data_IF_980547038982
#
_entry.id   IF_980547038982
#
_cell.length_a   1.000
_cell.length_b   1.000
_cell.length_c   1.000
_cell.angle_alpha   90.00
_cell.angle_beta   90.00
_cell.angle_gamma   90.00
#
_symmetry.space_group_name_H-M   'P 1'
#
loop_
_entity.id
_entity.type
_entity.pdbx_description
1 polymer ?
#
# COMPACT_ATOMS: atom_id res chain seq x y z
N UNK A 1 27.89 -8.03 0.37
CA UNK A 1 27.13 -7.27 -0.82
C UNK A 1 26.12 -7.00 -0.15
N UNK A 2 25.42 -5.71 -0.31
CA UNK A 2 24.51 -5.12 0.10
C UNK A 2 23.40 -5.22 -0.91
N UNK A 3 22.38 -6.17 -0.51
CA UNK A 3 21.30 -6.02 -1.98
C UNK A 3 20.15 -4.88 -1.48
N UNK A 4 19.99 -4.86 -2.61
CA UNK A 4 18.93 -2.98 -2.72
C UNK A 4 17.68 -3.71 -1.79
N UNK A 5 17.22 -5.29 -1.82
CA UNK A 5 16.35 -5.15 -0.48
C UNK A 5 16.33 -5.21 1.18
N UNK A 6 18.47 -4.84 1.19
CA UNK A 6 18.41 -4.20 2.67
C UNK A 6 18.02 -3.04 3.13
N UNK A 7 17.25 -2.45 2.00
CA UNK A 7 17.46 -0.77 2.13
C UNK A 7 16.32 -0.46 2.95
N UNK A 8 15.18 -1.49 2.81
CA UNK A 8 13.92 -1.53 3.55
C UNK A 8 12.96 -0.83 1.82
N UNK A 9 11.73 -0.71 2.30
CA UNK A 9 10.36 0.12 1.46
C UNK A 9 11.16 1.20 0.53
N UNK A 10 11.32 1.61 -0.68
CA UNK A 10 11.74 2.37 -1.32
C UNK A 10 10.64 3.03 -1.64
N UNK A 11 9.61 3.46 -0.80
CA UNK A 11 8.65 4.63 -1.18
C UNK A 11 9.17 5.71 -1.93
N UNK A 12 8.83 6.44 -3.07
CA UNK A 12 9.36 7.98 -3.35
C UNK A 12 9.72 8.73 -2.65
N UNK A 13 11.02 9.85 -2.10
CA UNK A 13 11.05 10.19 -1.32
C UNK A 13 11.35 9.84 0.05
N UNK A 14 11.61 8.40 0.45
CA UNK A 14 11.59 7.67 1.59
C UNK A 14 12.88 7.50 1.67
N UNK A 15 13.34 7.22 3.03
CA UNK A 15 14.68 6.93 3.31
C UNK A 15 15.43 5.82 2.52
N UNK A 16 14.55 5.03 2.36
CA UNK A 16 14.93 3.72 1.35
C UNK A 16 15.12 3.89 0.19
N UNK A 17 14.70 4.59 -0.21
CA UNK A 17 14.38 5.17 -1.72
C UNK A 17 15.79 5.93 -2.04
N UNK A 18 16.37 7.39 -1.56
CA UNK A 18 17.05 7.87 -1.06
C UNK A 18 18.62 7.16 -0.82
N UNK A 19 18.38 5.74 -0.35
CA UNK A 19 19.72 4.67 -0.30
C UNK A 19 19.92 4.78 -1.64
N UNK A 20 18.78 3.56 -2.08
CA UNK A 20 18.75 3.15 -3.32
C UNK A 20 18.70 3.77 -4.57
N UNK A 21 18.85 4.98 -4.71
CA UNK A 21 19.63 5.94 -5.74
C UNK A 21 20.68 6.58 -5.82
N UNK A 22 21.41 6.77 -4.35
CA UNK A 22 22.58 6.88 -4.47
C UNK A 22 23.09 5.76 -4.60
N UNK A 23 22.85 4.11 -4.08
CA UNK A 23 23.27 3.01 -4.17
C UNK A 23 23.64 2.89 -5.72
N UNK A 24 22.66 2.87 -6.26
CA UNK A 24 21.96 2.81 -8.40
C UNK A 24 23.46 3.84 -8.95
N UNK A 25 23.54 5.03 -8.24
CA UNK A 25 24.44 5.97 -9.00
C UNK A 25 25.85 5.78 -8.75
N UNK A 26 26.49 5.06 -7.51
CA UNK A 26 27.62 4.74 -7.22
C UNK A 26 28.15 3.56 -7.94
N UNK A 27 26.93 2.30 -8.24
CA UNK A 27 27.35 1.73 -9.31
C UNK A 27 27.28 1.68 -10.51
N UNK A 28 26.59 2.56 -11.68
CA UNK A 28 26.60 2.92 -12.60
C UNK A 28 28.36 3.66 -12.61
N UNK A 29 28.37 4.48 -11.73
CA UNK A 29 29.85 5.34 -11.93
C UNK A 29 31.18 4.15 -11.76
N UNK A 30 31.01 3.34 -11.06
CA UNK A 30 31.89 1.82 -10.48
C UNK A 30 32.04 0.84 -11.93
N UNK A 31 30.81 1.27 -12.78
CA UNK A 31 30.95 0.48 -13.96
C UNK A 31 31.53 1.22 -15.14
N UNK A 32 32.12 1.71 -14.85
CA UNK A 32 32.58 3.08 -15.83
C UNK A 32 32.08 4.63 -16.50
N UNK A 33 30.59 4.42 -16.58
CA UNK A 33 29.42 5.62 -17.29
C UNK A 33 30.31 6.96 -16.18
N UNK A 34 30.07 7.83 -17.54
CA UNK A 34 30.97 9.08 -16.58
C UNK A 34 29.96 10.39 -17.08
N UNK A 35 28.82 10.10 -17.31
CA UNK A 35 27.85 11.53 -17.59
C UNK A 35 26.33 10.69 -16.21
N UNK A 36 26.96 10.43 -14.83
CA UNK A 36 25.67 10.33 -13.98
C UNK A 36 25.45 11.19 -13.29
N UNK A 37 24.31 11.38 -13.23
CA UNK A 37 23.85 12.60 -12.32
C UNK A 37 22.33 12.09 -11.64
N UNK A 38 21.91 12.92 -10.51
CA UNK A 38 20.46 12.89 -9.66
C UNK A 38 20.32 14.08 -10.05
N UNK A 39 18.43 13.70 -10.46
CA UNK A 39 17.74 14.81 -11.13
C UNK A 39 16.91 14.96 -10.28
N UNK A 40 17.09 15.89 -8.75
CA UNK A 40 15.34 16.26 -8.20
C UNK A 40 14.40 16.10 -8.63
N UNK A 41 13.11 15.67 -8.21
CA UNK A 41 11.87 16.04 -8.93
C UNK A 41 11.24 16.41 -7.14
N UNK A 42 10.15 17.22 -6.90
CA UNK A 42 9.73 17.49 -6.21
C UNK A 42 8.52 16.79 -5.96
N UNK A 43 8.24 16.21 -4.25
CA UNK A 43 7.14 15.43 -4.49
C UNK A 43 6.66 15.34 -3.31
N UNK A 44 5.39 15.10 -2.83
CA UNK A 44 4.47 15.24 -1.89
C UNK A 44 4.50 13.61 -0.71
N UNK A 45 5.36 13.53 0.05
CA UNK A 45 5.89 12.32 0.75
C UNK A 45 4.43 12.16 1.73
N UNK A 46 3.74 11.49 0.79
CA UNK A 46 2.42 10.83 2.34
C UNK A 46 2.76 9.53 2.90
N UNK A 47 2.58 9.64 4.16
CA UNK A 47 2.79 8.80 4.98
C UNK A 47 2.09 7.99 6.14
N UNK A 48 1.68 6.95 6.52
CA UNK A 48 0.64 6.26 7.31
C UNK A 48 1.29 6.25 8.73
N UNK A 49 1.21 7.16 9.89
CA UNK A 49 1.44 6.69 10.80
C UNK A 49 1.01 5.90 12.04
N UNK A 50 -0.22 5.47 11.62
CA UNK A 50 -1.22 4.44 12.46
C UNK A 50 -2.32 3.74 11.79
N UNK A 51 -2.31 3.04 12.09
CA UNK A 51 -3.82 2.04 11.64
C UNK A 51 -4.26 0.74 12.34
N UNK A 52 -5.47 0.60 12.24
CA UNK A 52 -6.18 -0.40 13.04
C UNK A 52 -7.55 -0.91 12.94
N UNK A 53 -7.72 -2.28 12.60
CA UNK A 53 -9.03 -2.60 12.16
C UNK A 53 -9.60 -3.58 13.43
N UNK A 54 -10.60 -3.44 14.19
CA UNK A 54 -11.37 -4.13 14.64
C UNK A 54 -12.78 -4.69 14.28
N UNK A 55 -12.95 -5.67 14.55
CA UNK A 55 -14.75 -6.65 13.57
C UNK A 55 -14.82 -6.90 14.98
N UNK A 56 -16.43 -6.84 15.33
CA UNK A 56 -17.03 -7.27 16.26
C UNK A 56 -18.45 -8.39 15.20
N UNK A 57 -18.37 -9.34 15.68
CA UNK A 57 -18.71 -10.48 14.82
C UNK A 57 -20.16 -10.70 15.81
N UNK A 58 -21.14 -10.66 15.09
CA UNK A 58 -22.86 -10.78 15.90
C UNK A 58 -22.81 -11.46 16.92
N UNK A 59 -23.14 -11.34 18.47
CA UNK A 59 -22.87 -11.75 19.96
C UNK A 59 -21.62 -12.74 20.10
N UNK A 60 -20.22 -11.79 18.94
CA UNK A 60 -19.15 -12.18 19.81
C UNK A 60 -18.31 -10.93 20.44
N UNK A 61 -16.89 -11.49 20.91
CA UNK A 61 -16.06 -10.49 21.24
C UNK A 61 -15.41 -9.75 20.11
N UNK A 62 -14.79 -8.43 20.11
CA UNK A 62 -14.56 -7.92 19.41
C UNK A 62 -12.89 -8.36 19.00
N UNK A 63 -12.56 -8.28 18.07
CA UNK A 63 -11.10 -8.90 17.49
C UNK A 63 -10.77 -7.66 16.74
N UNK A 64 -9.34 -7.81 16.93
CA UNK A 64 -8.61 -6.94 15.91
C UNK A 64 -7.49 -7.87 15.10
N UNK A 65 -8.07 -7.22 14.08
CA UNK A 65 -7.46 -7.88 12.65
C UNK A 65 -6.14 -7.49 12.12
N UNK A 66 -5.14 -8.24 11.37
CA UNK A 66 -3.84 -7.63 10.69
C UNK A 66 -5.01 -6.97 9.68
N UNK A 67 -4.13 -5.52 9.40
CA UNK A 67 -4.33 -4.60 8.53
C UNK A 67 -3.17 -3.97 7.95
N UNK A 68 -3.31 -3.03 6.76
CA UNK A 68 -2.41 -2.31 6.68
C UNK A 68 -3.58 -1.05 5.81
N UNK A 69 -2.50 -0.10 5.69
CA UNK A 69 -3.14 1.47 4.74
C UNK A 69 -3.51 1.11 3.59
N UNK A 70 -4.32 1.70 3.00
CA UNK A 70 -4.13 1.84 1.56
C UNK A 70 -3.71 3.47 1.53
N UNK A 71 -2.19 3.37 0.34
CA UNK A 71 -1.54 5.08 0.01
C UNK A 71 -2.82 5.87 -0.17
N UNK A 72 -2.72 7.44 0.12
CA UNK A 72 -3.46 8.39 0.00
C UNK A 72 -4.86 8.42 0.50
N UNK A 73 -5.50 7.41 1.32
CA UNK A 73 -6.66 7.65 2.07
C UNK A 73 -6.56 8.57 2.84
N UNK A 74 -8.12 9.28 2.86
CA UNK A 74 -7.94 9.80 3.99
C UNK A 74 -7.86 10.10 5.70
N UNK A 75 -7.19 10.68 6.41
CA UNK A 75 -7.08 10.09 8.09
C UNK A 75 -8.55 10.46 8.33
N UNK A 76 -8.73 9.39 9.41
CA UNK A 76 -9.82 9.75 10.11
C UNK A 76 -9.61 9.71 12.04
N UNK A 77 -10.32 10.16 12.71
CA UNK A 77 -10.22 10.32 13.84
C UNK A 77 -10.54 8.90 14.86
N UNK A 78 -10.91 8.09 13.95
CA UNK A 78 -11.79 7.04 14.16
C UNK A 78 -12.87 6.85 13.51
N UNK A 79 -13.71 5.60 12.76
CA UNK A 79 -14.58 5.24 12.16
C UNK A 79 -15.21 3.76 12.71
N UNK A 80 -16.35 4.01 13.07
CA UNK A 80 -17.38 2.41 13.44
C UNK A 80 -18.29 3.09 12.64
N UNK A 81 -18.65 1.76 12.12
CA UNK A 81 -20.10 1.46 11.48
C UNK A 81 -20.26 -0.16 11.20
N UNK A 82 -21.28 -0.07 11.09
CA UNK A 82 -21.74 -1.59 10.37
C UNK A 82 -21.05 -2.27 9.24
N UNK A 83 -20.16 -2.96 9.01
CA UNK A 83 -19.74 -3.48 7.52
C UNK A 83 -20.89 -4.41 6.72
N UNK A 84 -20.58 -3.52 5.09
CA UNK A 84 -21.40 -4.06 4.49
C UNK A 84 -20.27 -4.31 3.21
N UNK A 85 -20.81 -6.04 3.21
CA UNK A 85 -19.42 -6.65 1.79
C UNK A 85 -20.35 -6.56 0.38
N UNK A 86 -20.36 -5.99 -0.21
CA UNK A 86 -20.08 -5.69 -1.79
C UNK A 86 -19.58 -6.27 -2.62
N UNK A 87 -19.05 -7.48 -2.32
CA UNK A 87 -18.24 -8.07 -3.75
C UNK A 87 -17.14 -7.69 -4.25
N UNK A 88 -17.00 -7.37 -5.05
CA UNK A 88 -15.57 -6.56 -5.98
C UNK A 88 -15.79 -5.03 -6.07
N UNK A 89 -16.92 -4.65 -5.38
CA UNK A 89 -16.91 -2.98 -5.36
C UNK A 89 -17.16 -2.42 -6.63
N UNK A 90 -17.77 -3.51 -7.75
CA UNK A 90 -18.20 -2.97 -9.20
C UNK A 90 -19.73 -1.99 -8.87
N UNK A 91 -19.78 -1.21 -10.12
CA UNK A 91 -21.20 -0.72 -9.72
C UNK A 91 -22.24 -1.11 -9.64
N UNK A 92 -22.10 -2.34 -10.33
CA UNK A 92 -23.65 -3.39 -9.76
C UNK A 92 -23.93 -3.92 -8.42
N UNK A 93 -22.28 -4.18 -7.88
CA UNK A 93 -22.60 -4.49 -6.44
C UNK A 93 -23.08 -3.63 -5.90
N UNK A 94 -23.31 -2.25 -6.07
CA UNK A 94 -23.70 -0.87 -4.77
C UNK A 94 -24.86 -1.73 -4.80
N UNK A 95 -25.51 -1.45 -6.18
CA UNK A 95 -27.17 -2.01 -6.31
C UNK A 95 -27.89 -2.95 -5.28
N UNK A 96 -26.99 -4.06 -5.12
CA UNK A 96 -27.39 -5.20 -3.95
C UNK A 96 -27.95 -5.02 -2.44
N UNK A 97 -26.87 -3.82 -1.98
CA UNK A 97 -26.95 -3.36 -0.24
C UNK A 97 -27.31 -2.06 -0.17
N UNK A 98 -27.36 -1.56 0.91
CA UNK A 98 -27.53 -0.18 0.97
C UNK A 98 -26.38 -0.19 2.07
N UNK A 99 -25.41 0.62 1.14
CA UNK A 99 -24.17 0.98 1.90
C UNK A 99 -24.59 2.33 2.42
N UNK A 100 -25.22 2.90 2.91
CA UNK A 100 -25.44 4.74 3.15
C UNK A 100 -25.45 4.31 5.02
N UNK A 101 -24.00 5.53 5.19
CA UNK A 101 -23.74 5.92 6.69
C UNK A 101 -22.77 4.39 7.26
N UNK A 102 -22.49 3.19 6.02
CA UNK A 102 -22.07 1.77 6.63
C UNK A 102 -20.50 1.87 6.08
N UNK A 103 -20.14 0.87 6.83
CA UNK A 103 -18.20 0.88 6.15
C UNK A 103 -18.34 -0.12 5.09
N UNK A 104 -17.54 0.12 3.79
CA UNK A 104 -17.96 -0.77 3.18
C UNK A 104 -16.91 -1.54 2.97
N UNK A 105 -17.28 -2.91 3.01
CA UNK A 105 -16.00 -4.08 2.59
C UNK A 105 -16.08 -4.52 0.78
N UNK A 106 -15.00 -4.06 0.22
CA UNK A 106 -15.08 -5.07 -1.05
C UNK A 106 -13.63 -5.96 -0.82
N UNK A 107 -13.49 -7.07 -2.02
CA UNK A 107 -12.68 -7.75 -2.21
C UNK A 107 -12.10 -7.44 -3.30
N UNK A 108 -10.63 -7.32 -3.04
CA UNK A 108 -9.37 -7.00 -4.19
C UNK A 108 -9.21 -8.00 -4.90
N UNK A 109 -9.27 -8.58 -6.06
CA UNK A 109 -9.25 -9.68 -6.18
C UNK A 109 -7.68 -9.10 -7.24
N UNK A 110 -6.51 -9.95 -6.82
CA UNK A 110 -5.20 -9.88 -7.42
C UNK A 110 -5.41 -10.92 -8.74
N UNK A 111 -4.86 -10.73 -9.74
CA UNK A 111 -4.65 -11.84 -10.75
C UNK A 111 -3.66 -12.64 -10.21
N UNK A 112 -4.14 -14.60 -10.27
CA UNK A 112 -3.17 -14.69 -10.02
C UNK A 112 -2.00 -15.01 -11.16
N UNK A 113 -1.08 -14.00 -11.08
CA UNK A 113 0.14 -14.55 -12.27
C UNK A 113 0.94 -16.03 -12.22
N UNK A 114 0.15 -16.73 -13.16
CA UNK A 114 1.23 -18.11 -12.77
C UNK A 114 2.78 -17.95 -13.77
N UNK A 115 3.19 -18.58 -12.69
CA UNK A 115 4.72 -18.96 -12.16
C UNK A 115 5.26 -18.66 -13.22
N UNK A 116 4.87 -19.76 -14.15
CA UNK A 116 4.93 -19.95 -15.51
C UNK A 116 5.15 -18.82 -16.41
N UNK A 117 4.62 -18.08 -16.52
CA UNK A 117 4.73 -16.84 -17.16
C UNK A 117 6.15 -15.87 -16.62
N UNK A 118 6.78 -16.48 -15.90
CA UNK A 118 7.85 -15.29 -14.93
C UNK A 118 9.52 -16.02 -15.49
N UNK A 119 8.77 -17.51 -16.75
CA UNK A 119 10.59 -17.73 -16.94
C UNK A 119 11.06 -17.34 -18.45
#
# INVERSE_FOLDING_TARGET
MLDLYSMGPRVPGSKGDLKAEKYLRDKLLEFGFRDVRMEPINITLWTAKKWSLEVWPEGGKAAKLPCFYVPYSAPTSGLEGELVYVGEGRAEDFGKADVKGKIVVVSVRFLPLPVSLLR
#
